data_IF_308153512631
#
_entry.id   IF_308153512631
#
_cell.length_a   1.000
_cell.length_b   1.000
_cell.length_c   1.000
_cell.angle_alpha   90.00
_cell.angle_beta   90.00
_cell.angle_gamma   90.00
#
_symmetry.space_group_name_H-M   'P 1'
#
loop_
_entity.id
_entity.type
_entity.pdbx_description
1 polymer ?
#
# COMPACT_ATOMS: atom_id res chain seq x y z
N UNK A 1 -21.35 -18.30 3.56
CA UNK A 1 -19.63 -17.82 3.69
C UNK A 1 -18.75 -18.63 3.79
N UNK A 2 -18.71 -19.91 4.34
CA UNK A 2 -17.96 -20.79 4.62
C UNK A 2 -17.43 -21.82 2.68
N UNK A 3 -18.68 -22.11 1.89
CA UNK A 3 -18.09 -22.39 0.32
C UNK A 3 -17.72 -21.23 -0.75
N UNK A 4 -17.78 -20.40 -0.42
CA UNK A 4 -16.88 -19.37 -1.47
C UNK A 4 -15.68 -18.92 -0.50
N UNK A 5 -15.15 -19.10 0.34
CA UNK A 5 -14.00 -19.36 0.71
C UNK A 5 -13.32 -20.17 0.62
N UNK A 6 -13.49 -21.40 0.06
CA UNK A 6 -13.44 -22.87 -0.30
C UNK A 6 -13.00 -22.87 -2.20
N UNK A 7 -13.95 -22.09 -2.48
CA UNK A 7 -13.74 -21.65 -4.30
C UNK A 7 -12.64 -20.87 -4.33
N UNK A 8 -12.69 -19.74 -3.35
CA UNK A 8 -11.53 -18.72 -3.72
C UNK A 8 -9.78 -19.66 -3.61
N UNK A 9 -9.87 -20.43 -2.66
CA UNK A 9 -8.75 -21.56 -1.84
C UNK A 9 -8.56 -22.51 -3.56
N UNK A 10 -10.11 -23.24 -4.12
CA UNK A 10 -9.38 -23.79 -5.25
C UNK A 10 -8.94 -23.20 -6.42
N UNK A 11 -9.53 -21.97 -6.81
CA UNK A 11 -9.20 -21.04 -7.45
C UNK A 11 -7.64 -20.66 -7.71
N UNK A 12 -7.41 -19.77 -6.47
CA UNK A 12 -6.03 -19.74 -6.09
C UNK A 12 -5.55 -21.14 -6.23
N UNK A 13 -5.40 -22.26 -5.97
CA UNK A 13 -4.44 -23.25 -6.10
C UNK A 13 -4.16 -23.89 -7.44
N UNK A 14 -5.10 -23.67 -8.45
CA UNK A 14 -5.37 -23.70 -9.75
C UNK A 14 -4.58 -22.97 -10.32
N UNK A 15 -4.42 -21.43 -10.34
CA UNK A 15 -4.01 -20.39 -10.52
C UNK A 15 -2.08 -20.89 -10.34
N UNK A 16 -2.28 -20.92 -8.80
CA UNK A 16 -0.81 -21.37 -8.17
C UNK A 16 -0.23 -22.88 -9.00
N UNK A 17 -0.88 -23.74 -9.42
CA UNK A 17 -0.10 -24.64 -10.35
C UNK A 17 0.10 -24.54 -11.68
N UNK A 18 -0.87 -23.88 -11.88
CA UNK A 18 -0.77 -23.41 -13.04
C UNK A 18 0.86 -22.29 -13.52
N UNK A 19 1.03 -21.22 -12.57
CA UNK A 19 2.26 -20.81 -12.41
C UNK A 19 3.65 -21.31 -12.22
N UNK A 20 3.38 -22.33 -11.39
CA UNK A 20 4.49 -23.24 -11.25
C UNK A 20 5.23 -24.39 -12.07
N UNK A 21 4.02 -25.10 -12.90
CA UNK A 21 4.22 -25.74 -13.79
C UNK A 21 4.56 -24.75 -14.99
N UNK A 22 3.86 -23.83 -15.70
CA UNK A 22 4.92 -22.75 -16.37
C UNK A 22 6.15 -22.14 -15.82
N UNK A 23 6.38 -21.80 -14.24
CA UNK A 23 8.38 -22.20 -13.97
C UNK A 23 8.85 -22.86 -14.59
N UNK A 24 8.35 -24.12 -14.15
CA UNK A 24 9.23 -25.30 -14.10
C UNK A 24 9.73 -25.40 -16.06
N UNK A 25 8.68 -25.44 -16.65
CA UNK A 25 8.55 -25.76 -18.06
C UNK A 25 9.08 -24.37 -18.91
N UNK A 26 9.50 -23.47 -18.33
CA UNK A 26 9.96 -22.13 -19.25
C UNK A 26 11.49 -21.94 -18.01
N UNK A 27 12.06 -22.97 -16.98
CA UNK A 27 13.35 -22.11 -16.60
C UNK A 27 14.05 -22.22 -17.65
N UNK A 28 14.31 -20.75 -17.89
CA UNK A 28 15.49 -19.80 -18.10
C UNK A 28 16.15 -19.36 -17.33
N UNK A 29 17.37 -19.59 -16.93
CA UNK A 29 19.11 -18.39 -16.60
C UNK A 29 18.95 -17.64 -17.30
N UNK A 30 19.02 -16.28 -16.81
CA UNK A 30 19.02 -14.79 -17.22
C UNK A 30 20.34 -14.53 -16.27
N UNK A 31 21.26 -13.82 -17.25
CA UNK A 31 22.19 -12.89 -16.26
C UNK A 31 21.93 -11.55 -15.83
N UNK A 32 21.51 -11.21 -14.54
CA UNK A 32 21.15 -9.87 -14.34
C UNK A 32 22.52 -9.39 -13.69
N UNK A 33 23.03 -8.11 -15.00
CA UNK A 33 24.13 -7.42 -14.35
C UNK A 33 23.68 -6.16 -13.61
N UNK A 34 24.57 -5.83 -12.41
CA UNK A 34 24.02 -5.00 -11.66
C UNK A 34 25.63 -4.16 -12.16
N UNK A 35 26.23 -3.67 -11.16
CA UNK A 35 27.77 -2.18 -11.44
C UNK A 35 28.68 -3.34 -11.32
N UNK A 36 29.34 -3.25 -12.71
CA UNK A 36 30.97 -3.17 -13.22
C UNK A 36 30.78 -4.48 -13.61
N UNK A 37 31.30 -5.77 -13.48
CA UNK A 37 31.89 -6.88 -13.38
C UNK A 37 30.39 -7.59 -12.59
N UNK A 38 29.92 -7.72 -11.45
CA UNK A 38 29.30 -8.13 -11.36
C UNK A 38 27.41 -8.53 -11.96
N UNK A 39 27.60 -10.10 -11.97
CA UNK A 39 26.20 -10.26 -12.25
C UNK A 39 26.24 -11.45 -11.41
N UNK A 40 24.67 -11.88 -11.56
CA UNK A 40 24.01 -13.09 -11.09
C UNK A 40 22.99 -13.72 -12.57
N UNK A 41 23.07 -15.08 -12.44
CA UNK A 41 22.33 -15.75 -12.86
C UNK A 41 21.22 -16.30 -12.42
N UNK A 42 20.32 -16.09 -12.40
CA UNK A 42 19.04 -16.51 -11.74
C UNK A 42 18.00 -17.04 -12.68
N UNK A 43 16.53 -17.55 -12.00
CA UNK A 43 15.81 -18.16 -13.17
C UNK A 43 14.50 -17.17 -13.82
N UNK A 44 14.35 -16.64 -15.05
CA UNK A 44 13.57 -15.68 -15.77
C UNK A 44 12.42 -15.57 -14.56
N UNK A 45 11.84 -16.42 -14.59
CA UNK A 45 10.72 -16.44 -13.52
C UNK A 45 10.75 -15.38 -11.86
N UNK A 46 12.16 -15.98 -11.48
CA UNK A 46 11.96 -15.57 -10.35
C UNK A 46 12.74 -14.23 -10.37
N UNK A 47 13.73 -13.73 -11.53
CA UNK A 47 14.18 -12.44 -11.26
C UNK A 47 12.62 -10.93 -11.90
N UNK A 48 11.65 -11.52 -12.29
CA UNK A 48 10.37 -11.04 -12.93
C UNK A 48 9.24 -11.32 -11.45
N UNK A 49 9.29 -12.27 -10.92
CA UNK A 49 8.23 -12.19 -9.17
C UNK A 49 9.17 -11.21 -8.58
N UNK A 50 10.59 -10.88 -8.42
CA UNK A 50 11.23 -9.92 -7.67
C UNK A 50 11.02 -8.67 -8.03
N UNK A 51 10.84 -8.07 -9.03
CA UNK A 51 11.23 -7.50 -9.95
C UNK A 51 9.45 -6.85 -9.07
N UNK A 52 8.81 -7.44 -9.73
CA UNK A 52 6.78 -7.26 -9.61
C UNK A 52 6.42 -6.97 -8.07
N UNK A 53 7.25 -7.36 -7.20
CA UNK A 53 7.85 -7.42 -5.56
C UNK A 53 8.22 -6.20 -5.31
N UNK A 54 9.09 -6.02 -6.08
CA UNK A 54 9.86 -4.12 -5.72
C UNK A 54 8.74 -3.40 -5.79
N UNK A 55 8.02 -3.24 -6.97
CA UNK A 55 7.19 -2.59 -7.75
C UNK A 55 6.08 -2.28 -6.48
N UNK A 56 5.24 -3.50 -6.29
CA UNK A 56 4.46 -3.35 -5.66
C UNK A 56 4.91 -2.69 -3.85
N UNK A 57 5.88 -3.07 -3.27
CA UNK A 57 6.34 -2.35 -2.21
C UNK A 57 6.20 -1.12 -2.01
N UNK A 58 7.04 -0.48 -3.09
CA UNK A 58 7.34 0.98 -3.43
C UNK A 58 5.66 1.81 -3.94
N UNK A 59 4.64 1.02 -4.65
CA UNK A 59 3.79 1.45 -4.51
C UNK A 59 2.15 1.05 -3.24
N UNK A 60 2.98 0.32 -2.33
CA UNK A 60 2.51 0.79 -1.11
C UNK A 60 2.63 1.30 -0.20
N UNK A 61 4.75 2.03 -0.24
CA UNK A 61 5.05 3.24 0.40
C UNK A 61 4.35 4.44 -0.02
N UNK A 62 4.27 4.76 -1.21
CA UNK A 62 3.61 5.70 -2.09
C UNK A 62 2.22 6.36 -1.18
N UNK A 63 1.29 5.11 -1.38
CA UNK A 63 0.17 4.87 -0.63
C UNK A 63 -0.04 5.21 0.60
N UNK A 64 1.12 4.04 1.57
CA UNK A 64 0.95 4.89 3.06
C UNK A 64 1.39 6.02 3.06
N UNK A 65 2.39 6.66 2.50
CA UNK A 65 2.94 8.18 3.07
C UNK A 65 1.63 9.60 2.28
N UNK A 66 0.67 8.86 1.40
CA UNK A 66 -0.88 9.87 1.54
C UNK A 66 -1.70 9.79 2.31
N UNK A 67 -1.74 8.14 3.04
CA UNK A 67 -2.84 8.56 4.02
C UNK A 67 -2.23 9.02 4.97
N UNK A 68 -1.04 9.13 5.82
CA UNK A 68 -0.10 9.47 6.79
C UNK A 68 -0.63 10.77 6.64
N UNK A 69 -0.42 11.70 5.35
CA UNK A 69 -0.87 12.94 4.96
C UNK A 69 -1.93 13.50 5.09
N UNK A 70 -2.80 12.34 4.39
CA UNK A 70 -4.03 13.14 4.84
C UNK A 70 -5.09 12.83 6.27
N UNK A 71 -4.25 12.01 7.07
CA UNK A 71 -4.52 11.86 8.46
C UNK A 71 -4.00 13.22 9.33
N UNK A 72 -3.04 13.24 8.91
CA UNK A 72 -2.46 14.85 9.32
C UNK A 72 -3.40 16.21 8.75
N UNK A 73 -3.59 15.94 7.80
CA UNK A 73 -4.50 17.59 7.22
C UNK A 73 -5.79 17.02 8.30
N UNK A 74 -6.27 16.06 8.14
CA UNK A 74 -7.59 15.92 9.01
C UNK A 74 -7.62 16.47 9.95
N UNK A 75 -6.80 15.95 10.71
CA UNK A 75 -6.27 16.20 12.55
C UNK A 75 -6.14 17.78 12.58
N UNK A 76 -5.80 18.84 11.65
CA UNK A 76 -5.40 20.00 11.60
C UNK A 76 -6.56 20.40 11.39
N UNK A 77 -7.34 19.84 10.57
CA UNK A 77 -8.58 20.59 10.32
C UNK A 77 -9.67 20.84 10.84
N UNK A 78 -10.08 19.40 11.69
CA UNK A 78 -10.57 18.97 12.90
C UNK A 78 -10.41 20.22 14.15
N UNK A 79 -9.15 20.29 14.22
CA UNK A 79 -8.35 21.39 15.50
C UNK A 79 -9.16 22.87 15.25
N UNK A 80 -8.68 22.74 13.60
CA UNK A 80 -9.55 24.43 13.46
C UNK A 80 -10.83 24.51 13.54
N UNK A 81 -11.92 23.67 13.13
CA UNK A 81 -13.26 23.60 13.22
C UNK A 81 -13.47 23.87 14.84
N UNK A 82 -12.83 22.77 15.85
CA UNK A 82 -13.07 23.52 17.25
C UNK A 82 -13.28 24.89 17.76
N UNK A 83 -12.09 24.83 17.67
CA UNK A 83 -11.07 26.50 17.58
C UNK A 83 -12.58 27.81 17.03
N UNK A 84 -12.76 27.44 15.87
CA UNK A 84 -13.54 28.21 14.95
C UNK A 84 -15.30 28.00 15.75
N UNK A 85 -15.71 27.19 16.40
CA UNK A 85 -17.00 26.83 16.93
C UNK A 85 -17.15 27.91 18.47
N UNK A 86 -15.78 27.20 18.64
CA UNK A 86 -15.48 27.95 20.47
C UNK A 86 -15.50 29.38 20.16
N UNK A 87 -14.76 30.08 19.16
CA UNK A 87 -15.07 31.68 18.76
C UNK A 87 -16.14 32.31 18.71
N UNK A 88 -17.03 31.43 17.98
CA UNK A 88 -18.61 31.99 17.78
C UNK A 88 -19.12 31.59 18.94
N UNK A 89 -19.01 30.62 19.86
CA UNK A 89 -19.65 30.21 20.83
C UNK A 89 -19.36 31.74 22.10
N UNK A 90 -17.82 32.19 21.90
CA UNK A 90 -17.76 33.23 22.70
C UNK A 90 -18.22 34.55 22.13
N UNK A 91 -17.98 34.98 21.34
CA UNK A 91 -18.86 35.88 20.81
C UNK A 91 -20.64 35.49 21.10
N UNK A 92 -20.87 35.35 21.00
CA UNK A 92 -22.85 34.35 21.27
C UNK A 92 -22.71 34.42 22.52
N UNK A 93 -21.81 34.13 23.73
CA UNK A 93 -22.33 34.86 24.80
C UNK A 93 -22.03 36.07 25.44
N UNK A 94 -23.42 36.84 26.10
CA UNK A 94 -23.89 38.40 26.19
C UNK A 94 -22.48 38.37 27.21
N UNK A 95 -21.96 39.77 26.37
CA UNK A 95 -20.76 40.80 27.08
C UNK A 95 -21.37 40.65 28.39
N UNK A 96 -21.39 40.80 29.40
CA UNK A 96 -22.09 41.29 30.77
C UNK A 96 -21.33 40.89 31.87
N UNK A 97 -19.70 41.01 32.67
CA UNK A 97 -20.16 41.93 33.85
C UNK A 97 -19.07 42.86 33.74
N UNK A 98 -18.98 44.42 32.99
CA UNK A 98 -18.37 45.44 33.53
C UNK A 98 -19.72 45.86 34.30
N UNK A 99 -19.34 45.64 35.98
CA UNK A 99 -19.49 46.60 36.86
C UNK A 99 -18.75 46.10 38.11
#
# INVERSE_FOLDING_TARGET
>A
MRTMKFLYLIVFFLIFVVALLFSLLNWHLVDIYFYKDFSISIPLVLALTLELLVGIVIGFSVRAMRIMKLKSEHAKLQQKLIQAEEEIRSLRAPQGNET
#
